data_IF_954247810997
#
_entry.id   IF_954247810997
#
_cell.length_a   1.000
_cell.length_b   1.000
_cell.length_c   1.000
_cell.angle_alpha   90.00
_cell.angle_beta   90.00
_cell.angle_gamma   90.00
#
_symmetry.space_group_name_H-M   'P 1'
#
loop_
_entity.id
_entity.type
_entity.pdbx_description
1 polymer ?
#
# COMPACT_ATOMS: atom_id res chain seq x y z
N UNK A 1 -14.41 28.70 -18.21
CA UNK A 1 -14.41 27.53 -18.99
C UNK A 1 -12.71 27.47 -19.30
N UNK A 2 -11.71 26.57 -18.95
CA UNK A 2 -10.38 26.26 -19.71
C UNK A 2 -10.55 25.03 -20.36
N UNK A 3 -10.90 24.93 -21.45
CA UNK A 3 -11.05 23.91 -22.20
C UNK A 3 -9.30 22.77 -22.07
N UNK A 4 -9.56 21.87 -21.05
CA UNK A 4 -8.31 20.82 -21.16
C UNK A 4 -8.18 20.40 -22.21
N UNK A 5 -7.11 19.72 -22.96
CA UNK A 5 -6.94 19.25 -24.18
C UNK A 5 -6.76 17.71 -23.34
N UNK A 6 -7.35 16.87 -25.13
CA UNK A 6 -7.53 15.15 -24.52
C UNK A 6 -6.23 14.81 -24.33
N UNK A 7 -5.02 15.47 -24.42
CA UNK A 7 -3.72 15.13 -24.28
C UNK A 7 -3.31 15.12 -22.72
N UNK A 8 -3.81 15.78 -21.95
CA UNK A 8 -3.44 16.54 -20.73
C UNK A 8 -4.48 15.21 -19.48
N UNK A 9 -5.74 14.81 -20.21
CA UNK A 9 -6.81 13.76 -19.68
C UNK A 9 -6.42 12.48 -19.56
N UNK A 10 -5.22 12.10 -20.94
CA UNK A 10 -4.28 11.10 -21.39
C UNK A 10 -3.13 11.07 -20.42
N UNK A 11 -2.75 11.77 -19.99
CA UNK A 11 -1.84 12.15 -18.45
C UNK A 11 -2.08 12.33 -17.39
N UNK A 12 -3.40 12.39 -17.04
CA UNK A 12 -3.90 12.47 -15.44
C UNK A 12 -4.62 10.88 -15.67
N UNK A 13 -4.29 10.01 -14.01
CA UNK A 13 -5.44 8.80 -14.44
C UNK A 13 -6.81 9.23 -14.00
N UNK A 14 -7.48 8.41 -14.63
CA UNK A 14 -8.73 7.92 -14.34
C UNK A 14 -9.17 6.41 -13.93
N UNK A 15 -9.21 6.40 -12.54
CA UNK A 15 -10.01 5.03 -11.84
C UNK A 15 -11.18 4.46 -12.38
N UNK A 16 -12.35 5.51 -13.19
CA UNK A 16 -13.49 4.83 -13.56
C UNK A 16 -13.09 4.47 -14.75
N UNK A 17 -11.95 4.53 -15.88
CA UNK A 17 -11.94 3.95 -17.11
C UNK A 17 -11.51 2.61 -16.72
N UNK A 18 -11.76 1.90 -17.53
CA UNK A 18 -11.42 0.08 -17.29
C UNK A 18 -9.93 -0.34 -17.39
N UNK A 19 -9.75 0.48 -18.19
CA UNK A 19 -8.38 -0.27 -18.67
C UNK A 19 -7.11 0.96 -18.06
N UNK A 20 -7.52 1.52 -17.07
CA UNK A 20 -6.54 2.49 -16.65
C UNK A 20 -5.43 2.29 -15.70
N UNK A 21 -4.40 2.25 -16.08
CA UNK A 21 -3.25 1.70 -15.45
C UNK A 21 -3.17 1.86 -13.81
N UNK A 22 -3.90 3.33 -13.45
CA UNK A 22 -4.11 4.03 -11.99
C UNK A 22 -4.86 2.68 -11.17
N UNK A 23 -5.79 2.30 -11.97
CA UNK A 23 -6.30 0.81 -11.29
C UNK A 23 -5.16 -0.07 -10.77
N UNK A 24 -4.29 -0.56 -11.33
CA UNK A 24 -3.12 -1.52 -10.73
C UNK A 24 -2.24 -0.74 -9.62
N UNK A 25 -1.84 0.77 -9.80
CA UNK A 25 -1.34 0.78 -8.78
C UNK A 25 -2.25 0.99 -7.48
N UNK A 26 -3.75 1.25 -7.67
CA UNK A 26 -4.32 1.62 -6.37
C UNK A 26 -4.52 -0.15 -5.88
N UNK A 27 -4.66 -0.61 -6.59
CA UNK A 27 -4.79 -2.26 -6.40
C UNK A 27 -3.51 -2.93 -5.38
N UNK A 28 -2.45 -2.07 -5.59
CA UNK A 28 -1.04 -2.55 -4.96
C UNK A 28 -1.04 -1.64 -3.50
N UNK A 29 -1.22 -0.46 -3.51
CA UNK A 29 -1.02 0.06 -2.68
C UNK A 29 -2.36 0.03 -1.64
N UNK A 30 -3.18 -0.39 -1.72
CA UNK A 30 -4.65 -0.57 -0.94
C UNK A 30 -5.02 -2.47 -0.52
N UNK A 31 -3.68 -2.94 -1.25
CA UNK A 31 -4.03 -4.42 -1.07
C UNK A 31 -3.85 -4.54 0.49
N UNK A 32 -4.31 -5.54 1.09
CA UNK A 32 -4.09 -5.90 2.81
C UNK A 32 -2.46 -6.11 2.98
N UNK A 33 -1.50 -6.63 1.73
CA UNK A 33 -0.24 -6.11 2.41
C UNK A 33 0.68 -5.19 1.89
N UNK A 34 0.24 -4.61 0.88
CA UNK A 34 1.03 -2.89 0.99
C UNK A 34 -0.14 -1.91 1.55
N UNK A 35 -0.60 -2.19 2.18
CA UNK A 35 -0.96 -1.30 3.48
C UNK A 35 -0.25 -1.52 4.51
N UNK A 36 -0.18 -2.85 5.02
CA UNK A 36 0.92 -2.93 6.33
C UNK A 36 2.68 -2.70 5.70
N UNK A 37 3.05 -2.68 4.63
CA UNK A 37 4.05 -2.31 4.19
C UNK A 37 4.52 -1.02 4.41
N UNK A 38 3.79 -0.31 3.25
CA UNK A 38 3.49 1.41 3.55
C UNK A 38 3.53 1.83 4.69
N UNK A 39 2.51 1.40 5.56
CA UNK A 39 2.45 1.70 6.65
C UNK A 39 3.97 1.62 8.14
N UNK A 40 4.18 0.39 7.62
CA UNK A 40 5.77 0.03 8.21
C UNK A 40 6.85 0.52 7.83
N UNK A 41 6.76 0.84 6.75
CA UNK A 41 7.92 1.42 6.17
C UNK A 41 7.97 2.80 6.71
N UNK A 42 7.07 3.74 6.92
CA UNK A 42 7.05 4.92 7.80
C UNK A 42 8.17 4.90 9.60
N UNK A 43 8.36 3.72 9.89
CA UNK A 43 9.21 3.98 10.87
C UNK A 43 10.38 3.95 10.67
N UNK A 44 10.67 4.07 9.17
CA UNK A 44 11.93 3.69 8.63
C UNK A 44 12.19 2.60 7.96
N UNK A 45 13.59 2.43 7.54
CA UNK A 45 14.05 1.47 6.94
C UNK A 45 13.62 -0.59 7.68
N UNK A 46 13.29 -1.18 7.27
CA UNK A 46 13.19 -2.91 7.42
C UNK A 46 13.89 -3.55 6.81
N UNK A 47 14.17 -4.93 7.13
CA UNK A 47 14.79 -6.16 6.09
C UNK A 47 13.47 -6.59 6.21
N UNK A 48 13.13 -7.90 5.37
CA UNK A 48 12.54 -8.66 4.27
C UNK A 48 12.19 -9.63 5.79
N UNK A 49 12.86 -9.82 6.57
CA UNK A 49 12.70 -10.61 8.28
C UNK A 49 11.32 -9.66 9.11
N UNK A 50 12.14 -8.62 8.75
CA UNK A 50 11.09 -7.49 10.02
C UNK A 50 9.75 -7.40 9.54
N UNK A 51 9.12 -7.05 8.22
CA UNK A 51 8.34 -6.73 7.58
C UNK A 51 7.68 -8.04 8.12
N UNK A 52 7.93 -9.53 7.64
CA UNK A 52 7.44 -10.90 8.00
C UNK A 52 6.86 -10.89 9.19
N UNK A 53 7.78 -10.85 10.22
CA UNK A 53 7.86 -10.77 11.48
C UNK A 53 6.02 -9.57 12.07
N UNK A 54 6.23 -8.22 12.03
CA UNK A 54 5.17 -7.54 11.80
C UNK A 54 3.92 -7.43 11.18
N UNK A 55 3.75 -8.58 9.62
CA UNK A 55 3.15 -8.84 9.27
C UNK A 55 2.51 -10.57 8.91
N UNK A 56 2.18 -10.97 10.59
CA UNK A 56 1.53 -11.85 11.14
C UNK A 56 0.28 -12.72 10.04
N UNK A 57 0.70 -14.08 9.75
CA UNK A 57 -0.05 -14.72 8.78
C UNK A 57 0.38 -14.13 7.06
N UNK A 58 0.81 -13.26 6.69
CA UNK A 58 2.14 -13.43 5.10
C UNK A 58 2.88 -14.79 4.69
N UNK A 59 2.62 -15.20 3.65
CA UNK A 59 3.57 -16.11 3.29
C UNK A 59 4.54 -15.31 2.42
N UNK A 60 5.96 -15.55 2.17
CA UNK A 60 7.25 -14.98 1.91
C UNK A 60 6.73 -15.05 0.65
N UNK A 61 6.60 -15.51 -0.21
CA UNK A 61 5.81 -15.46 -1.47
C UNK A 61 4.71 -13.88 -1.71
N UNK A 62 3.93 -14.18 -0.96
CA UNK A 62 3.13 -12.93 -0.93
C UNK A 62 3.54 -11.33 -0.29
N UNK A 63 4.75 -11.75 0.15
CA UNK A 63 5.29 -10.62 0.53
C UNK A 63 6.48 -9.98 -0.19
N UNK A 64 6.94 -11.13 -1.14
CA UNK A 64 7.97 -10.89 -1.89
C UNK A 64 7.52 -10.43 -3.46
N UNK A 65 5.99 -10.64 -3.23
CA UNK A 65 5.23 -10.56 -4.94
C UNK A 65 4.89 -8.90 -4.40
N UNK A 66 3.94 -8.39 -3.12
CA UNK A 66 3.70 -7.07 -2.80
C UNK A 66 5.07 -6.13 -2.53
N UNK A 67 5.80 -6.17 -2.50
CA UNK A 67 7.26 -5.75 -2.39
C UNK A 67 7.75 -5.28 -3.57
N UNK A 68 7.65 -6.24 -4.54
CA UNK A 68 8.07 -6.55 -6.32
C UNK A 68 7.28 -5.19 -7.02
N UNK A 69 5.69 -4.87 -6.58
CA UNK A 69 4.64 -4.38 -7.29
C UNK A 69 5.18 -3.02 -6.45
N UNK A 70 5.07 -2.45 -5.31
CA UNK A 70 5.38 -1.25 -4.67
C UNK A 70 6.84 -0.91 -5.13
N UNK A 71 7.85 -1.61 -5.20
CA UNK A 71 8.96 -1.30 -5.88
C UNK A 71 9.33 -0.95 -7.22
N UNK A 72 8.99 -1.59 -7.99
CA UNK A 72 8.18 -1.30 -9.79
C UNK A 72 7.12 -0.46 -9.80
N UNK A 73 6.52 0.24 -8.96
CA UNK A 73 5.75 1.57 -8.83
C UNK A 73 6.51 2.65 -8.82
N UNK A 74 7.86 2.70 -7.78
CA UNK A 74 8.44 3.62 -7.96
C UNK A 74 8.53 3.74 -5.97
N UNK A 75 7.69 3.45 -5.11
CA UNK A 75 7.46 3.70 -4.06
C UNK A 75 8.49 2.87 -2.57
N UNK A 76 9.29 1.85 -3.09
CA UNK A 76 10.47 1.38 -2.13
C UNK A 76 11.96 1.37 -2.74
N UNK A 77 12.74 2.05 -1.92
CA UNK A 77 14.02 1.41 -2.33
C UNK A 77 14.15 0.00 -1.90
N UNK A 78 15.05 -0.59 -2.74
CA UNK A 78 15.40 -2.06 -1.86
C UNK A 78 17.37 -1.99 -2.18
N UNK A 79 17.62 -1.87 -1.68
CA UNK A 79 19.27 -2.38 -1.07
C UNK A 79 19.40 -4.12 -0.74
N UNK A 80 20.01 -4.83 -1.62
CA UNK A 80 20.63 -6.20 -1.17
C UNK A 80 22.30 -5.42 -0.47
N UNK A 81 22.58 -6.05 0.92
CA UNK A 81 23.47 -6.78 0.98
C UNK A 81 24.28 -7.67 1.59
N UNK A 82 25.31 -8.08 0.58
CA UNK A 82 26.22 -9.63 0.20
C UNK A 82 26.92 -9.79 1.58
N UNK A 83 26.69 -9.19 2.62
CA UNK A 83 27.56 -9.40 3.81
C UNK A 83 26.86 -10.88 4.76
N UNK A 84 27.29 -11.09 5.77
CA UNK A 84 26.78 -12.82 6.61
C UNK A 84 26.56 -11.86 7.82
N UNK A 85 25.26 -12.55 8.16
CA UNK A 85 23.97 -13.32 7.12
C UNK A 85 23.92 -11.99 6.07
N UNK A 86 23.72 -12.75 4.34
CA UNK A 86 23.21 -11.50 3.55
C UNK A 86 21.66 -11.19 3.86
N UNK A 87 21.47 -9.88 4.02
CA UNK A 87 19.96 -9.38 3.97
C UNK A 87 19.75 -8.75 3.11
N UNK A 88 18.32 -8.06 2.64
CA UNK A 88 17.58 -6.82 1.69
C UNK A 88 16.81 -6.24 2.75
N UNK A 89 17.20 -4.72 2.48
CA UNK A 89 16.31 -4.18 3.14
C UNK A 89 15.49 -2.73 2.47
N UNK A 90 14.54 -2.54 2.74
CA UNK A 90 13.00 -1.83 2.32
C UNK A 90 13.17 -0.26 2.88
N UNK A 91 13.03 0.91 2.31
CA UNK A 91 12.76 1.93 2.70
C UNK A 91 11.88 2.84 1.85
N UNK A 92 10.67 3.61 1.91
CA UNK A 92 9.99 4.45 1.39
C UNK A 92 11.28 5.20 0.26
N UNK A 93 10.56 5.51 -0.80
CA UNK A 93 11.39 6.56 -1.82
C UNK A 93 10.42 8.25 -1.61
N UNK A 94 10.67 9.35 -1.88
CA UNK A 94 9.85 10.37 -1.56
C UNK A 94 8.77 10.50 -2.46
N UNK A 95 8.31 9.37 -3.34
CA UNK A 95 6.72 9.02 -4.10
C UNK A 95 6.26 7.82 -2.95
N UNK A 96 6.91 7.09 -2.35
CA UNK A 96 6.39 6.34 -1.75
C UNK A 96 5.55 6.78 -0.35
N UNK A 97 6.31 7.82 0.18
CA UNK A 97 6.32 8.34 1.68
C UNK A 97 4.78 9.19 1.26
N UNK A 98 4.71 9.82 0.08
CA UNK A 98 3.33 10.95 -0.37
C UNK A 98 2.20 9.96 -0.43
N UNK A 99 2.47 8.56 -1.05
CA UNK A 99 1.40 7.37 -0.91
C UNK A 99 1.15 6.67 0.52
N UNK A 100 2.15 6.84 1.17
CA UNK A 100 1.79 5.69 2.87
C UNK A 100 1.41 6.96 3.59
N UNK A 101 1.84 8.34 3.14
CA UNK A 101 0.50 9.36 3.83
C UNK A 101 -0.62 9.13 3.72
N UNK A 102 -1.25 8.74 2.58
CA UNK A 102 -2.47 8.98 2.25
C UNK A 102 -3.16 7.35 2.45
N UNK A 103 -2.64 6.33 2.44
CA UNK A 103 -2.69 5.32 2.72
C UNK A 103 -2.77 4.95 4.51
N UNK A 104 -2.04 5.60 5.10
CA UNK A 104 -1.78 5.32 6.69
C UNK A 104 -3.01 6.17 7.03
N UNK A 105 -3.36 7.41 6.38
CA UNK A 105 -4.41 8.02 7.56
C UNK A 105 -5.71 7.56 6.76
N UNK A 106 -5.48 6.81 5.83
CA UNK A 106 -7.13 5.84 5.73
C UNK A 106 -7.60 4.76 6.78
N UNK A 107 -5.77 3.98 7.14
CA UNK A 107 -5.77 2.79 8.31
C UNK A 107 -5.91 3.53 9.24
N UNK A 108 -6.00 4.88 9.75
CA UNK A 108 -5.89 5.11 10.89
C UNK A 108 -7.45 5.27 11.40
N UNK A 109 -8.09 6.19 10.06
CA UNK A 109 -9.44 6.34 10.25
C UNK A 109 -9.93 5.43 10.38
N UNK A 110 -9.87 4.20 9.64
CA UNK A 110 -10.86 2.45 9.97
C UNK A 110 -10.17 2.15 11.62
N UNK A 111 -9.24 2.29 11.77
CA UNK A 111 -9.18 1.62 13.42
C UNK A 111 -9.73 2.72 14.71
N UNK A 112 -9.55 3.56 13.96
CA UNK A 112 -10.30 4.37 15.36
C UNK A 112 -11.87 4.26 15.11
N UNK A 113 -12.67 4.07 13.92
CA UNK A 113 -13.92 4.21 13.86
C UNK A 113 -14.41 2.73 13.66
N UNK A 114 -13.09 1.60 13.61
CA UNK A 114 -14.08 0.04 13.79
C UNK A 114 -15.20 -0.07 14.65
N UNK A 115 -14.98 0.19 15.79
CA UNK A 115 -16.07 0.14 16.72
C UNK A 115 -17.69 0.28 16.35
N UNK A 116 -17.74 1.51 15.64
CA UNK A 116 -18.78 1.99 15.11
C UNK A 116 -19.12 0.96 14.29
N UNK A 117 -18.19 0.93 13.14
CA UNK A 117 -18.43 -0.18 12.11
C UNK A 117 -18.98 -1.25 12.21
N UNK A 118 -18.40 -1.98 13.09
CA UNK A 118 -18.97 -3.52 13.69
C UNK A 118 -20.49 -3.55 14.83
N UNK A 119 -20.83 -2.52 15.24
CA UNK A 119 -22.15 -1.65 15.90
C UNK A 119 -22.69 -1.85 15.01
N UNK A 120 -22.65 -1.44 13.76
CA UNK A 120 -23.56 -1.14 12.84
C UNK A 120 -23.57 -2.54 12.17
N UNK A 121 -22.63 -3.78 11.85
CA UNK A 121 -23.03 -5.15 11.28
C UNK A 121 -23.93 -5.56 12.28
N UNK A 122 -23.41 -5.47 13.65
CA UNK A 122 -24.69 -6.64 14.45
C UNK A 122 -25.89 -6.36 14.32
N UNK A 123 -25.92 -4.66 14.42
CA UNK A 123 -27.52 -4.11 13.82
C UNK A 123 -28.18 -5.06 12.90
N UNK A 124 -27.62 -5.03 11.81
CA UNK A 124 -28.25 -5.64 10.50
C UNK A 124 -28.22 -6.94 10.26
N UNK A 125 -27.72 -7.62 11.07
CA UNK A 125 -27.93 -9.25 11.68
C UNK A 125 -28.75 -9.64 12.44
N UNK A 126 -29.07 -8.57 13.45
CA UNK A 126 -30.27 -8.53 14.20
C UNK A 126 -31.64 -8.36 13.49
N UNK A 127 -31.91 -7.80 12.83
CA UNK A 127 -32.78 -7.66 12.20
C UNK A 127 -33.46 -8.16 10.68
N UNK A 128 -33.13 -9.05 10.55
CA UNK A 128 -32.90 -10.40 9.39
C UNK A 128 -33.47 -12.02 10.07
#
# INVERSE_FOLDING_TARGET
MRAHTLSRQLREGNLFAEQCPSREVLKHVTSRWGVLILVALRDGTHRFSDLRRKMGGVSEKMLAQSLQALEQDGFLNRVSYPVVPPHVEYSLTPLGEQVSDKVAALADWIELNLPQVLAQRDRLSDDG
#
